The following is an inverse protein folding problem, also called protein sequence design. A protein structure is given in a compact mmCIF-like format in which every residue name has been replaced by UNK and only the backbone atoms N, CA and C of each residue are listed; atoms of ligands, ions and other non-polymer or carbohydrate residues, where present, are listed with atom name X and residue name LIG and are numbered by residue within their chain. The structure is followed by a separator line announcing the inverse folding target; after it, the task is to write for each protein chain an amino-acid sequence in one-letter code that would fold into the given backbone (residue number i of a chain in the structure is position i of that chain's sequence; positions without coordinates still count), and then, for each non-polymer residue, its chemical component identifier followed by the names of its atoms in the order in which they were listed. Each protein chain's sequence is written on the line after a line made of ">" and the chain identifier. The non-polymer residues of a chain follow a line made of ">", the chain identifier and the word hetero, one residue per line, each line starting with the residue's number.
data_IF_775987751362
#
_entry.id   IF_775987751362
#
_cell.length_a   1.000
_cell.length_b   1.000
_cell.length_c   1.000
_cell.angle_alpha   90.00
_cell.angle_beta   90.00
_cell.angle_gamma   90.00
#
_symmetry.space_group_name_H-M   'P 1'
#
loop_
_entity.id
_entity.type
_entity.pdbx_description
1 polymer ?
#
# COMPACT_ATOMS: atom_id res chain seq x y z
N UNK A 1 14.83 -10.57 -6.68
CA UNK A 1 14.05 -11.68 -7.70
C UNK A 1 13.42 -9.85 -8.09
N UNK A 2 13.43 -10.50 -9.83
CA UNK A 2 12.95 -9.21 -10.61
C UNK A 2 11.27 -9.73 -10.08
N UNK A 3 10.61 -8.70 -10.13
CA UNK A 3 8.87 -8.87 -10.24
C UNK A 3 8.64 -9.32 -11.35
N UNK A 4 8.69 -10.47 -11.82
CA UNK A 4 7.93 -11.41 -13.04
C UNK A 4 6.46 -11.24 -12.60
N UNK A 5 5.83 -12.04 -13.35
CA UNK A 5 4.56 -12.05 -13.88
C UNK A 5 4.09 -13.78 -12.89
N UNK A 6 5.10 -14.31 -12.67
CA UNK A 6 4.90 -15.67 -11.90
C UNK A 6 4.74 -14.90 -10.29
N UNK A 7 5.56 -13.95 -9.74
CA UNK A 7 5.71 -13.09 -8.67
C UNK A 7 4.15 -12.64 -8.61
N UNK A 8 3.73 -12.09 -9.59
CA UNK A 8 2.88 -10.80 -9.41
C UNK A 8 1.47 -11.83 -9.20
N UNK A 9 1.68 -12.93 -9.86
CA UNK A 9 0.11 -13.95 -9.45
C UNK A 9 0.28 -14.10 -8.44
N UNK A 10 1.10 -14.95 -7.83
CA UNK A 10 1.06 -14.95 -6.16
C UNK A 10 1.05 -14.33 -5.29
N UNK A 11 1.82 -12.94 -5.70
CA UNK A 11 1.39 -11.80 -4.88
C UNK A 11 -0.40 -11.01 -5.02
N UNK A 12 -0.99 -11.47 -5.66
CA UNK A 12 -2.46 -11.09 -6.11
C UNK A 12 -2.75 -12.01 -5.37
N UNK A 13 -3.24 -13.63 -5.64
CA UNK A 13 -3.79 -14.24 -4.44
C UNK A 13 -3.40 -13.83 -3.33
N UNK A 14 -2.43 -13.77 -2.00
CA UNK A 14 -2.18 -13.00 -1.42
C UNK A 14 -2.61 -12.08 -0.95
N UNK A 15 -2.75 -10.97 -1.84
CA UNK A 15 -3.44 -9.59 -1.38
C UNK A 15 -4.87 -10.02 -1.57
N UNK A 16 -5.24 -10.79 -2.26
CA UNK A 16 -6.75 -10.63 -3.11
C UNK A 16 -7.20 -11.29 -1.13
N UNK A 17 -6.76 -12.74 -0.87
CA UNK A 17 -6.91 -13.63 0.40
C UNK A 17 -7.13 -12.71 1.52
N UNK A 18 -5.98 -11.49 1.98
CA UNK A 18 -5.70 -11.01 3.25
C UNK A 18 -6.94 -9.10 2.89
N UNK A 19 -7.28 -8.80 1.87
CA UNK A 19 -7.63 -7.14 1.54
C UNK A 19 -8.64 -7.87 0.72
N UNK A 20 -8.98 -8.15 0.40
CA UNK A 20 -10.68 -8.34 -0.54
C UNK A 20 -11.84 -8.11 0.80
N UNK A 21 -12.60 -7.11 0.07
CA UNK A 21 -13.45 -6.66 1.08
C UNK A 21 -13.21 -5.89 2.16
N UNK A 22 -12.01 -6.03 2.59
CA UNK A 22 -11.49 -4.63 3.37
C UNK A 22 -11.37 -3.22 2.95
N UNK A 23 -11.61 -2.16 3.54
CA UNK A 23 -11.94 -0.46 3.47
C UNK A 23 -10.62 -0.03 3.58
N UNK A 24 -10.46 0.93 2.89
CA UNK A 24 -8.99 1.81 3.58
C UNK A 24 -9.26 3.30 4.34
N UNK A 25 -8.62 2.84 5.53
CA UNK A 25 -9.06 3.91 6.71
C UNK A 25 -8.07 4.87 6.46
N UNK A 26 -7.14 4.76 6.11
CA UNK A 26 -5.92 5.95 6.51
C UNK A 26 -5.04 5.67 5.26
N UNK A 27 -4.76 6.78 4.28
CA UNK A 27 -3.73 7.09 3.55
C UNK A 27 -3.05 7.56 3.90
N UNK A 28 -1.03 7.23 3.76
CA UNK A 28 -0.25 7.86 3.47
C UNK A 28 0.93 7.80 2.78
N UNK A 29 1.50 9.10 2.70
CA UNK A 29 2.74 9.08 1.37
C UNK A 29 4.12 9.33 2.24
N UNK A 30 4.93 8.37 2.90
CA UNK A 30 5.82 8.97 3.52
C UNK A 30 6.78 9.64 2.83
N UNK A 31 6.91 9.05 1.48
CA UNK A 31 8.06 9.16 0.41
C UNK A 31 7.38 9.68 -0.89
N UNK A 32 8.05 10.65 -1.62
CA UNK A 32 7.63 10.78 -3.11
C UNK A 32 6.73 9.77 -3.86
N UNK A 33 7.16 8.77 -3.78
CA UNK A 33 7.20 7.59 -4.87
C UNK A 33 6.27 6.83 -4.07
N UNK A 34 6.15 6.78 -2.95
CA UNK A 34 5.51 5.56 -1.84
C UNK A 34 4.06 6.02 -1.04
N UNK A 35 3.25 5.13 -1.45
CA UNK A 35 2.48 5.01 -0.51
C UNK A 35 1.71 3.74 0.49
N UNK A 36 1.30 4.44 1.59
CA UNK A 36 1.19 3.27 2.23
C UNK A 36 -0.54 3.48 2.95
N UNK A 37 -1.50 2.94 3.09
CA UNK A 37 -2.49 2.32 2.29
C UNK A 37 -2.68 1.29 3.76
N UNK A 38 -3.17 1.90 4.69
CA UNK A 38 -3.81 0.95 6.14
C UNK A 38 -5.40 0.57 6.07
N UNK A 39 -6.19 -0.61 5.75
CA UNK A 39 -7.28 -0.94 5.57
C UNK A 39 -7.68 -1.69 6.73
N UNK A 40 -8.97 -1.89 6.76
CA UNK A 40 -9.86 -2.65 7.62
C UNK A 40 -10.68 -3.47 7.03
N UNK A 41 -10.79 -4.41 7.97
CA UNK A 41 -11.83 -5.18 6.86
C UNK A 41 -11.72 -7.09 8.46
N UNK A 42 -12.66 -7.60 7.72
CA UNK A 42 -13.44 -8.60 8.31
C UNK A 42 -11.85 -9.81 9.21
N UNK A 43 -11.17 -9.67 7.93
CA UNK A 43 -10.00 -10.85 8.38
C UNK A 43 -8.71 -9.89 9.12
N UNK A 44 -9.00 -8.68 9.97
CA UNK A 44 -8.25 -8.46 10.32
C UNK A 44 -7.45 -6.84 9.74
N UNK A 45 -7.35 -6.78 8.69
CA UNK A 45 -7.12 -5.93 8.00
C UNK A 45 -5.49 -5.93 7.24
N UNK A 46 -4.71 -4.84 7.08
CA UNK A 46 -3.62 -4.53 7.01
C UNK A 46 -3.28 -3.32 6.43
N UNK A 47 -1.84 -3.33 6.71
CA UNK A 47 -0.93 -2.03 5.68
C UNK A 47 -0.40 -2.17 4.38
N UNK A 48 -1.05 -1.65 3.07
CA UNK A 48 -0.68 -2.07 1.98
C UNK A 48 0.90 -1.08 1.70
N UNK A 49 1.93 -1.35 1.06
CA UNK A 49 3.14 -0.55 1.04
C UNK A 49 2.90 -0.34 -0.46
N UNK A 50 2.86 0.74 -1.25
CA UNK A 50 3.11 0.49 -2.47
C UNK A 50 4.53 1.15 -2.83
N UNK A 51 5.17 1.23 -3.94
CA UNK A 51 5.81 2.14 -4.01
C UNK A 51 6.69 1.76 -5.55
N UNK A 52 6.65 3.10 -6.24
CA UNK A 52 7.21 3.14 -7.65
C UNK A 52 8.41 3.76 -8.02
N UNK A 53 9.47 3.54 -6.47
CA UNK A 53 11.00 3.95 -6.43
C UNK A 53 11.76 2.93 -7.60
N UNK A 54 12.45 3.70 -8.53
CA UNK A 54 13.02 3.37 -9.53
C UNK A 54 14.05 1.98 -9.16
N UNK A 55 14.98 2.42 -7.89
CA UNK A 55 15.38 1.31 -7.65
C UNK A 55 15.04 0.13 -7.08
N UNK A 56 13.88 0.21 -6.19
CA UNK A 56 13.66 -1.18 -5.57
C UNK A 56 11.37 -1.13 -5.77
N UNK A 57 10.55 -0.92 -6.78
CA UNK A 57 9.62 -0.94 -7.09
C UNK A 57 9.29 -2.01 -6.58
N UNK A 58 7.70 -2.15 -5.78
CA UNK A 58 7.05 -3.11 -4.84
C UNK A 58 5.83 -2.84 -4.64
N UNK A 59 4.69 -4.42 -4.26
CA UNK A 59 3.86 -4.15 -3.47
C UNK A 59 3.90 -5.36 -2.42
N UNK A 60 3.43 -4.62 -1.41
CA UNK A 60 4.09 -6.02 -0.24
C UNK A 60 2.96 -5.08 0.95
N UNK A 61 2.27 -6.27 2.11
CA UNK A 61 1.71 -6.03 3.25
C UNK A 61 3.32 -5.61 4.17
N UNK A 62 3.01 -4.92 5.10
CA UNK A 62 3.46 -4.39 5.95
C UNK A 62 3.28 -4.02 7.55
N UNK A 63 4.25 -4.60 8.48
CA UNK A 63 3.75 -4.11 9.75
C UNK A 63 4.74 -2.51 10.55
N UNK A 64 5.32 -2.26 9.15
CA UNK A 64 6.38 -0.99 9.38
C UNK A 64 5.55 -0.15 9.72
N UNK A 65 6.49 0.90 10.59
CA UNK A 65 5.47 2.10 10.82
C UNK A 65 6.27 3.35 9.97
N UNK A 66 5.66 3.87 9.13
CA UNK A 66 6.32 5.20 8.46
C UNK A 66 6.05 6.28 9.31
N UNK A 67 7.25 7.35 9.02
CA UNK A 67 7.08 8.91 9.58
C UNK A 67 6.17 9.41 8.48
N UNK A 68 4.76 10.34 8.48
CA UNK A 68 4.41 11.44 7.39
C UNK A 68 4.99 12.81 6.94
N UNK A 69 5.40 13.10 5.85
CA UNK A 69 6.01 14.59 6.41
C UNK A 69 4.70 15.27 7.07
N UNK A 70 4.98 16.15 7.48
CA UNK A 70 4.38 17.61 8.18
C UNK A 70 2.79 17.77 7.20
N UNK A 71 3.49 17.99 6.21
CA UNK A 71 2.32 18.27 5.28
C UNK A 71 2.10 17.19 4.07
N UNK A 72 0.63 16.89 4.20
CA UNK A 72 0.73 15.63 3.41
C UNK A 72 0.72 16.44 1.24
N UNK A 73 1.17 15.22 0.76
CA UNK A 73 1.95 15.94 -0.85
C UNK A 73 0.33 15.67 -1.21
N UNK A 74 -0.41 16.59 -2.25
CA UNK A 74 -1.59 16.74 -3.08
C UNK A 74 -1.90 15.16 -3.43
N UNK A 75 -1.01 14.48 -4.04
CA UNK A 75 -1.12 13.07 -4.13
C UNK A 75 -1.78 12.48 -3.36
N UNK A 76 -1.38 12.30 -2.20
CA UNK A 76 -1.46 11.84 -1.06
C UNK A 76 -3.65 12.18 -0.42
N UNK A 77 -3.54 13.43 -0.51
CA UNK A 77 -5.16 14.14 -0.36
C UNK A 77 -5.98 13.70 -1.41
N UNK A 78 -5.79 13.87 -2.52
CA UNK A 78 -6.23 13.26 -3.83
C UNK A 78 -6.79 11.72 -3.47
N UNK A 79 -5.92 10.76 -3.25
CA UNK A 79 -6.28 9.64 -2.97
C UNK A 79 -7.34 9.48 -1.79
N UNK A 80 -7.22 9.72 -0.76
CA UNK A 80 -7.93 10.19 0.49
C UNK A 80 -9.63 10.91 -0.09
N UNK A 81 -9.60 11.91 -0.65
CA UNK A 81 -10.77 12.00 -1.29
C UNK A 81 -11.80 10.60 -2.11
N UNK A 82 -10.66 10.01 -2.59
CA UNK A 82 -11.29 8.40 -3.78
C UNK A 82 -11.30 7.22 -3.09
N UNK A 83 -10.75 7.07 -2.34
CA UNK A 83 -10.36 5.88 -1.39
C UNK A 83 -11.32 5.61 -0.59
#
# INVERSE_FOLDING_TARGET
>A
MPIDAVFLESLRCELQEQLLACRVDKVQQPERDTILLSMRGPNGGGKLLLTASPNHPRIQLTSLSFENPAQPPMFCMLLRKHL
#
